data_IF_030611686785
#
_entry.id   IF_030611686785
#
_cell.length_a   1.000
_cell.length_b   1.000
_cell.length_c   1.000
_cell.angle_alpha   90.00
_cell.angle_beta   90.00
_cell.angle_gamma   90.00
#
_symmetry.space_group_name_H-M   'P 1'
#
loop_
_entity.id
_entity.type
_entity.pdbx_description
1 polymer ?
#
# COMPACT_ATOMS: atom_id res chain seq x y z
N UNK A 1 -8.93 -13.80 -5.05
CA UNK A 1 -9.55 -12.66 -4.50
C UNK A 1 -10.37 -11.93 -5.66
N UNK A 2 -11.55 -10.82 -5.13
CA UNK A 2 -12.42 -10.05 -6.17
C UNK A 2 -11.27 -8.98 -6.41
N UNK A 3 -11.60 -8.36 -7.45
CA UNK A 3 -11.10 -7.35 -8.01
C UNK A 3 -11.85 -6.28 -7.16
N UNK A 4 -10.72 -4.72 -7.18
CA UNK A 4 -11.41 -3.90 -6.49
C UNK A 4 -11.93 -2.84 -7.27
N UNK A 5 -13.14 -2.26 -7.69
CA UNK A 5 -13.44 -2.20 -8.83
C UNK A 5 -12.67 -0.42 -8.10
N UNK A 6 -12.93 0.17 -7.19
CA UNK A 6 -12.98 1.47 -7.03
C UNK A 6 -12.59 1.93 -6.06
N UNK A 7 -11.31 2.33 -5.81
CA UNK A 7 -10.94 3.16 -4.62
C UNK A 7 -12.09 4.57 -4.19
N UNK A 8 -12.63 4.81 -2.79
CA UNK A 8 -13.27 5.60 -2.67
C UNK A 8 -12.42 6.59 -2.17
N UNK A 9 -12.52 8.22 -2.29
CA UNK A 9 -11.83 8.92 -1.54
C UNK A 9 -12.10 8.92 0.05
N UNK A 10 -13.14 8.46 0.56
CA UNK A 10 -12.94 8.81 1.90
C UNK A 10 -12.93 7.14 2.73
N UNK A 11 -11.57 6.52 2.07
CA UNK A 11 -10.75 5.20 2.21
C UNK A 11 -9.50 6.05 2.78
N UNK A 12 -8.71 5.27 3.51
CA UNK A 12 -7.27 5.50 3.47
C UNK A 12 -6.80 4.20 3.28
N UNK A 13 -5.23 4.56 2.74
CA UNK A 13 -4.20 3.42 2.82
C UNK A 13 -3.43 3.72 3.30
N UNK A 14 -2.98 2.44 4.57
CA UNK A 14 -1.93 1.92 5.11
C UNK A 14 -0.75 1.29 4.50
N UNK A 15 0.28 2.19 4.12
CA UNK A 15 1.27 0.94 3.66
C UNK A 15 3.03 0.68 4.50
N UNK A 16 2.75 -0.46 4.76
CA UNK A 16 4.11 -0.59 5.60
C UNK A 16 5.28 -1.57 4.84
N UNK A 17 6.36 -1.32 5.29
CA UNK A 17 7.30 -2.30 5.30
C UNK A 17 7.94 -3.23 6.18
N UNK A 18 7.38 -4.77 6.15
CA UNK A 18 7.79 -5.42 7.49
C UNK A 18 8.94 -6.88 6.63
N UNK A 19 9.19 -7.71 7.70
CA UNK A 19 10.05 -8.64 8.03
C UNK A 19 11.64 -7.94 7.56
N UNK A 20 13.01 -8.81 7.64
CA UNK A 20 14.02 -8.46 7.96
C UNK A 20 14.77 -8.15 8.72
N UNK A 21 15.79 -8.95 9.82
CA UNK A 21 16.47 -8.33 10.50
C UNK A 21 17.10 -7.10 11.15
N UNK A 22 17.18 -6.07 10.07
CA UNK A 22 17.85 -5.79 9.93
C UNK A 22 17.08 -3.88 10.53
N UNK A 23 17.46 -3.52 11.94
CA UNK A 23 17.38 -2.06 12.15
C UNK A 23 18.24 -1.07 10.94
N UNK A 24 17.07 -1.02 9.91
CA UNK A 24 18.18 0.02 9.07
C UNK A 24 17.64 1.66 9.29
N UNK A 25 18.00 2.56 10.24
CA UNK A 25 17.80 4.08 10.07
C UNK A 25 18.10 4.39 8.66
N UNK A 26 17.22 5.00 8.47
CA UNK A 26 16.42 5.82 6.94
C UNK A 26 15.05 5.04 6.50
N UNK A 27 15.00 3.72 6.63
CA UNK A 27 13.36 3.66 5.88
C UNK A 27 12.36 4.23 6.29
N UNK A 28 11.86 4.55 5.34
CA UNK A 28 10.55 4.99 5.39
C UNK A 28 9.52 4.59 6.66
N UNK A 29 9.26 5.07 7.09
CA UNK A 29 7.92 4.45 8.24
C UNK A 29 6.67 4.22 7.30
N UNK A 30 5.73 3.51 7.89
CA UNK A 30 4.21 3.49 7.43
C UNK A 30 3.86 4.53 6.88
N UNK A 31 3.83 4.40 5.63
CA UNK A 31 2.69 5.46 4.68
C UNK A 31 1.72 5.53 4.55
N UNK A 32 1.11 6.60 4.80
CA UNK A 32 -0.50 6.81 5.21
C UNK A 32 -1.12 7.78 4.13
N UNK A 33 -2.14 7.39 3.37
CA UNK A 33 -2.78 7.92 2.17
C UNK A 33 -4.12 7.60 2.44
N UNK A 34 -4.30 9.71 2.43
CA UNK A 34 -5.99 10.07 3.00
C UNK A 34 -6.41 9.85 1.09
N UNK A 35 -7.04 9.07 0.65
CA UNK A 35 -7.76 9.16 -0.55
C UNK A 35 -8.43 10.41 -0.97
N UNK A 36 -8.57 11.01 0.20
CA UNK A 36 -9.82 12.22 -0.44
C UNK A 36 -8.62 13.39 -0.48
N UNK A 37 -7.71 13.01 -0.15
CA UNK A 37 -6.53 13.83 -0.62
C UNK A 37 -5.64 13.82 -2.00
N UNK A 38 -6.13 13.10 -2.97
CA UNK A 38 -5.29 12.94 -4.03
C UNK A 38 -6.22 12.68 -4.96
N UNK A 39 -6.05 12.62 -6.18
CA UNK A 39 -6.72 12.97 -7.63
C UNK A 39 -7.17 11.24 -8.35
N UNK A 40 -8.81 12.00 -8.79
CA UNK A 40 -8.77 10.84 -9.25
C UNK A 40 -8.18 10.11 -10.28
N UNK A 41 -7.52 11.11 -10.84
CA UNK A 41 -6.55 9.86 -11.55
C UNK A 41 -5.51 9.24 -10.88
N UNK A 42 -4.89 9.69 -9.75
CA UNK A 42 -4.28 9.16 -8.74
C UNK A 42 -4.81 7.75 -8.34
N UNK A 43 -5.90 7.95 -7.60
CA UNK A 43 -6.99 7.05 -7.21
C UNK A 43 -7.23 5.79 -8.20
N UNK A 44 -7.57 6.07 -9.56
CA UNK A 44 -7.18 5.01 -10.45
C UNK A 44 -6.04 4.37 -10.74
N UNK A 45 -5.17 4.99 -10.89
CA UNK A 45 -3.76 4.33 -10.45
C UNK A 45 -2.92 3.11 -9.83
N UNK A 46 -4.32 3.90 -8.13
CA UNK A 46 -3.88 3.15 -7.27
C UNK A 46 -4.65 1.60 -7.05
N UNK A 47 -5.84 2.13 -7.50
CA UNK A 47 -6.94 0.70 -7.77
C UNK A 47 -6.40 -0.10 -8.94
N UNK A 48 -5.54 0.66 -9.68
CA UNK A 48 -5.06 -0.46 -10.68
C UNK A 48 -3.85 -1.16 -10.17
N UNK A 49 -2.81 -0.62 -9.59
CA UNK A 49 -1.80 -1.34 -9.28
C UNK A 49 -1.95 -2.23 -7.77
N UNK A 50 -3.14 -2.03 -6.98
CA UNK A 50 -3.68 -3.10 -5.89
C UNK A 50 -4.24 -4.46 -6.67
N UNK A 51 -4.66 -3.79 -7.74
CA UNK A 51 -5.45 -5.29 -8.13
C UNK A 51 -4.30 -5.84 -9.21
N UNK A 52 -3.40 -4.93 -9.65
CA UNK A 52 -2.23 -6.13 -10.12
C UNK A 52 -1.49 -7.19 -9.11
N UNK A 53 -1.35 -6.36 -7.70
CA UNK A 53 -0.80 -7.29 -6.30
C UNK A 53 -1.77 -8.18 -6.42
N UNK A 54 -2.96 -8.61 -6.11
CA UNK A 54 -4.25 -9.45 -6.04
C UNK A 54 -3.65 -11.24 -6.25
N UNK A 55 -3.09 -11.19 -7.33
CA UNK A 55 -2.23 -12.59 -7.23
C UNK A 55 -0.97 -12.78 -6.76
N UNK A 56 -0.63 -12.11 -6.03
CA UNK A 56 0.71 -12.29 -5.22
C UNK A 56 -0.08 -11.94 -3.44
N UNK A 57 -0.74 -11.35 -2.82
CA UNK A 57 -1.24 -10.87 -2.29
C UNK A 57 -1.84 -12.12 -0.99
N UNK A 58 -1.35 -12.60 0.05
CA UNK A 58 -1.86 -13.47 0.69
C UNK A 58 -2.89 -13.01 2.00
N UNK A 59 -4.04 -12.77 1.68
CA UNK A 59 -4.53 -12.32 3.15
C UNK A 59 -4.96 -12.90 4.42
N UNK A 60 -4.00 -13.99 5.07
CA UNK A 60 -3.43 -13.83 5.53
C UNK A 60 -2.83 -13.70 6.88
N UNK A 61 -2.52 -12.63 7.53
CA UNK A 61 -1.73 -12.43 8.69
C UNK A 61 -0.25 -13.00 9.04
N UNK A 62 0.93 -13.30 8.64
CA UNK A 62 1.92 -13.99 9.30
C UNK A 62 2.07 -15.26 8.48
N UNK A 63 1.69 -15.44 7.45
CA UNK A 63 2.05 -16.46 6.04
C UNK A 63 3.33 -15.57 5.46
N UNK A 64 3.26 -14.42 5.34
CA UNK A 64 4.19 -13.61 4.71
C UNK A 64 5.25 -13.20 5.96
N UNK A 65 7.05 -13.38 5.50
CA UNK A 65 7.73 -13.42 6.60
C UNK A 65 8.45 -14.37 7.10
N UNK A 66 8.44 -15.46 6.74
CA UNK A 66 9.53 -16.66 7.22
C UNK A 66 10.66 -16.31 7.10
N UNK A 67 11.64 -16.38 8.66
CA UNK A 67 12.92 -15.81 8.10
C UNK A 67 13.26 -14.53 7.60
N UNK A 68 14.12 -14.05 6.72
CA UNK A 68 14.50 -13.20 6.43
C UNK A 68 13.91 -12.44 5.39
N UNK A 69 13.01 -13.04 4.92
CA UNK A 69 11.96 -12.56 4.28
C UNK A 69 10.96 -11.17 4.30
N UNK A 70 11.22 -10.39 3.69
CA UNK A 70 10.67 -9.32 3.39
C UNK A 70 9.14 -8.79 2.96
N UNK A 71 8.34 -8.52 3.34
CA UNK A 71 6.74 -8.12 2.52
C UNK A 71 6.26 -6.79 3.12
N UNK A 72 5.80 -6.58 1.90
CA UNK A 72 4.48 -5.37 2.46
C UNK A 72 3.33 -5.60 3.33
N UNK A 73 2.92 -5.14 3.78
CA UNK A 73 1.63 -4.76 4.29
C UNK A 73 1.12 -3.63 3.88
N UNK A 74 -0.77 -4.09 2.73
CA UNK A 74 -1.26 -2.83 2.46
C UNK A 74 -2.34 -3.02 3.07
N UNK A 75 -3.04 -2.10 4.14
CA UNK A 75 -4.24 -1.96 4.59
C UNK A 75 -5.20 -1.01 3.55
N UNK A 76 -6.28 -1.15 3.77
CA UNK A 76 -7.31 0.13 3.16
C UNK A 76 -8.60 -0.46 3.87
N UNK A 77 -8.43 0.77 4.38
CA UNK A 77 -9.89 0.90 5.64
C UNK A 77 -10.52 2.24 4.77
N UNK A 78 -12.29 1.71 5.06
CA UNK A 78 -13.23 2.34 4.32
C UNK A 78 -13.62 3.29 5.58
N UNK A 79 -14.40 4.58 5.50
CA UNK A 79 -15.08 4.96 6.55
C UNK A 79 -16.57 4.73 6.45
N UNK A 80 -17.14 3.90 5.43
CA UNK A 80 -18.17 3.50 5.23
C UNK A 80 -18.44 2.30 5.67
N UNK A 81 -19.40 1.87 6.92
CA UNK A 81 -19.52 0.04 7.28
C UNK A 81 -20.02 -0.59 6.22
N UNK A 82 -20.46 -0.26 4.88
CA UNK A 82 -20.67 -1.01 3.73
C UNK A 82 -19.32 -1.60 3.03
N UNK A 83 -18.69 -1.31 3.56
CA UNK A 83 -16.92 -1.52 2.64
C UNK A 83 -16.19 -2.67 3.71
N UNK A 84 -15.89 -3.82 3.70
CA UNK A 84 -14.85 -4.92 4.07
C UNK A 84 -13.47 -3.95 4.43
N UNK A 85 -12.95 -3.61 5.62
CA UNK A 85 -11.43 -3.01 4.89
C UNK A 85 -10.45 -4.55 4.63
N UNK A 86 -9.24 -3.80 3.76
CA UNK A 86 -9.14 -5.07 3.10
C UNK A 86 -7.31 -5.00 3.83
N UNK A 87 -6.81 -6.15 3.96
CA UNK A 87 -5.14 -6.40 4.60
C UNK A 87 -4.62 -7.32 3.71
N UNK A 88 -3.80 -6.91 2.64
CA UNK A 88 -3.21 -7.38 1.58
C UNK A 88 -1.36 -7.55 2.67
N UNK A 89 -1.17 -8.48 2.41
CA UNK A 89 0.60 -8.86 2.45
C UNK A 89 1.07 -9.49 1.19
N UNK A 90 1.98 -8.68 0.59
CA UNK A 90 2.84 -8.99 -0.78
C UNK A 90 4.23 -9.42 -0.08
N UNK A 91 4.85 -10.26 -0.73
CA UNK A 91 6.22 -10.63 -0.61
C UNK A 91 6.63 -9.48 -1.24
N UNK A 92 8.21 -8.24 -0.66
CA UNK A 92 8.87 -7.61 -1.20
C UNK A 92 9.54 -8.01 -2.68
N UNK A 93 9.62 -9.39 -3.25
CA UNK A 93 10.26 -10.00 -4.61
C UNK A 93 9.46 -10.32 -5.31
N UNK A 94 8.13 -10.26 -5.20
CA UNK A 94 6.89 -9.99 -6.06
C UNK A 94 5.99 -9.08 -5.77
N UNK A 95 6.69 -8.09 -5.06
CA UNK A 95 6.14 -6.14 -5.16
C UNK A 95 6.73 -5.14 -6.10
N UNK A 96 5.53 -4.66 -7.12
CA UNK A 96 6.02 -3.95 -8.49
C UNK A 96 6.81 -2.83 -8.15
N UNK A 97 7.80 -2.24 -8.62
CA UNK A 97 8.61 -1.15 -8.13
C UNK A 97 8.17 0.29 -7.65
N UNK A 98 6.49 0.21 -8.10
CA UNK A 98 5.82 1.87 -8.12
C UNK A 98 5.53 2.06 -7.02
N UNK A 99 4.92 0.53 -6.28
CA UNK A 99 4.74 0.45 -4.40
C UNK A 99 5.66 0.82 -3.69
N UNK A 100 6.99 0.12 -4.43
CA UNK A 100 8.20 0.10 -3.29
C UNK A 100 8.30 1.79 -3.67
N UNK A 101 8.21 2.60 -4.80
CA UNK A 101 8.81 4.33 -4.78
C UNK A 101 7.56 5.15 -3.91
N UNK A 102 6.39 4.52 -3.89
CA UNK A 102 5.36 4.65 -3.24
C UNK A 102 5.56 5.04 -1.55
N UNK A 103 6.39 3.80 -0.96
CA UNK A 103 6.61 3.56 0.17
C UNK A 103 7.93 4.43 0.58
N UNK A 104 8.84 4.33 -0.37
CA UNK A 104 10.29 5.50 -0.28
C UNK A 104 9.78 6.54 -0.18
N UNK A 105 9.18 7.31 -1.36
CA UNK A 105 9.15 8.75 -1.85
C UNK A 105 7.68 9.66 -0.90
N UNK A 106 6.89 8.37 -1.03
CA UNK A 106 5.11 9.07 -0.72
C UNK A 106 4.86 9.93 -2.01
N UNK A 107 5.62 9.40 -2.96
CA UNK A 107 5.01 9.96 -4.15
C UNK A 107 4.36 9.21 -5.44
N UNK A 108 2.98 9.76 -5.23
CA UNK A 108 1.85 8.95 -5.92
C UNK A 108 1.68 9.47 -7.39
N UNK A 109 1.95 10.52 -8.07
CA UNK A 109 2.11 10.82 -9.16
C UNK A 109 3.93 10.88 -10.21
N UNK A 110 4.27 10.32 -9.57
CA UNK A 110 5.70 10.10 -9.81
C UNK A 110 6.87 11.29 -10.42
N UNK A 111 6.37 12.12 -9.40
CA UNK A 111 7.00 13.19 -9.61
C UNK A 111 8.25 13.74 -9.33
N UNK A 112 8.81 12.44 -8.44
CA UNK A 112 9.53 12.59 -7.24
C UNK A 112 9.54 13.32 -6.40
N UNK A 113 8.81 14.18 -6.00
CA UNK A 113 8.25 15.01 -5.03
C UNK A 113 7.14 14.44 -3.83
N UNK A 114 7.29 14.26 -2.77
CA UNK A 114 6.68 13.76 -1.78
C UNK A 114 4.87 14.38 -2.46
N UNK A 115 4.04 13.61 -1.81
CA UNK A 115 2.97 14.17 -1.63
C UNK A 115 2.35 13.97 -0.06
N UNK A 116 2.83 15.82 0.29
CA UNK A 116 3.13 15.70 1.84
C UNK A 116 1.45 15.62 1.92
N UNK A 117 0.60 15.04 2.75
CA UNK A 117 -1.07 15.67 3.42
C UNK A 117 -0.44 17.05 3.88
N UNK A 118 -1.26 18.02 3.45
CA UNK A 118 -1.43 19.50 3.81
C UNK A 118 -1.43 19.74 4.82
N UNK A 119 -0.70 20.10 5.86
CA UNK A 119 -1.02 19.72 7.49
C UNK A 119 -2.09 20.87 8.09
#
# INVERSE_FOLDING_TARGET
MKQLSELRPDAVIILVREGGFAFIPKLSGPRRICLSEVSDETRARLCQLINQLLPYAEQQPGRAGSGDQRYFRLEIHFTSANYQDWVLEIPETRTPQELIQLWKSGDLDGDGVPDEPSR
#
